data_IF_068297097095
#
_entry.id   IF_068297097095
#
_cell.length_a   1.000
_cell.length_b   1.000
_cell.length_c   1.000
_cell.angle_alpha   90.00
_cell.angle_beta   90.00
_cell.angle_gamma   90.00
#
_symmetry.space_group_name_H-M   'P 1'
#
loop_
_entity.id
_entity.type
_entity.pdbx_description
1 polymer ?
#
# COMPACT_ATOMS: atom_id res chain seq x y z
N UNK A 1 -1.83 18.16 -27.19
CA UNK A 1 -3.17 18.34 -27.43
C UNK A 1 -3.65 18.76 -26.23
N UNK A 2 -4.72 18.96 -25.70
CA UNK A 2 -5.64 18.92 -25.21
C UNK A 2 -6.36 18.04 -24.47
N UNK A 3 -6.48 18.99 -23.03
CA UNK A 3 -6.66 17.58 -21.74
C UNK A 3 -8.43 17.23 -22.05
N UNK A 4 -8.83 15.87 -21.94
CA UNK A 4 -10.05 15.99 -22.06
C UNK A 4 -10.69 16.48 -20.86
N UNK A 5 -11.82 16.79 -20.91
CA UNK A 5 -12.53 17.59 -20.14
C UNK A 5 -12.48 17.26 -18.41
N UNK A 6 -12.71 15.81 -18.68
CA UNK A 6 -12.92 15.25 -17.04
C UNK A 6 -11.61 15.02 -16.59
N UNK A 7 -10.27 15.04 -17.43
CA UNK A 7 -8.88 15.10 -17.33
C UNK A 7 -8.39 16.72 -16.45
N UNK A 8 -8.87 17.57 -17.13
CA UNK A 8 -8.94 19.19 -16.33
C UNK A 8 -9.38 19.24 -15.15
N UNK A 9 -10.96 18.83 -15.33
CA UNK A 9 -11.49 19.02 -13.68
C UNK A 9 -10.39 18.13 -13.23
N UNK A 10 -10.41 17.04 -12.86
CA UNK A 10 -9.44 16.12 -11.83
C UNK A 10 -7.74 16.90 -11.86
N UNK A 11 -6.97 17.73 -13.05
CA UNK A 11 -5.84 18.36 -12.60
C UNK A 11 -6.36 19.83 -12.09
N UNK A 12 -7.29 20.13 -11.82
CA UNK A 12 -7.87 21.66 -11.10
C UNK A 12 -8.16 21.20 -10.15
N UNK A 13 -8.20 19.71 -9.61
CA UNK A 13 -8.82 19.90 -8.60
C UNK A 13 -8.21 19.46 -7.27
N UNK A 14 -7.03 18.62 -8.21
CA UNK A 14 -5.57 18.34 -7.71
C UNK A 14 -4.89 19.29 -7.25
N UNK A 15 -4.37 19.68 -6.24
CA UNK A 15 -3.41 20.66 -5.75
C UNK A 15 -2.01 20.70 -5.97
N UNK A 16 -1.65 19.25 -6.71
CA UNK A 16 -0.57 18.72 -7.09
C UNK A 16 -0.71 17.70 -8.91
N UNK A 17 0.06 18.47 -9.54
CA UNK A 17 0.22 17.79 -11.21
C UNK A 17 0.31 16.17 -10.69
N UNK A 18 -0.14 15.22 -10.62
CA UNK A 18 -0.11 13.55 -10.82
C UNK A 18 0.16 13.38 -12.33
N UNK A 19 -0.58 13.93 -13.43
CA UNK A 19 -0.79 13.89 -14.74
C UNK A 19 0.54 14.01 -15.54
N UNK A 20 1.22 14.67 -15.33
CA UNK A 20 2.07 15.47 -15.85
C UNK A 20 3.78 14.12 -15.94
N UNK A 21 4.11 13.95 -14.09
CA UNK A 21 4.88 12.50 -13.94
C UNK A 21 3.90 11.28 -14.33
N UNK A 22 2.93 11.18 -14.54
CA UNK A 22 2.24 9.65 -15.07
C UNK A 22 2.60 9.79 -16.46
N UNK A 23 2.29 10.42 -17.28
CA UNK A 23 2.58 10.80 -18.87
C UNK A 23 3.87 10.59 -19.52
N UNK A 24 4.95 11.25 -18.35
CA UNK A 24 6.11 10.97 -18.60
C UNK A 24 6.51 9.08 -18.53
N UNK A 25 6.21 8.71 -17.61
CA UNK A 25 6.35 7.34 -16.99
C UNK A 25 5.88 6.25 -17.84
N UNK A 26 4.23 7.10 -18.34
CA UNK A 26 3.91 6.13 -19.19
C UNK A 26 4.96 5.84 -20.88
N UNK A 27 5.10 7.28 -21.27
CA UNK A 27 5.87 7.69 -22.63
C UNK A 27 6.83 6.40 -22.43
N UNK A 28 7.95 6.94 -21.50
CA UNK A 28 9.18 6.18 -21.11
C UNK A 28 8.55 4.54 -20.95
N UNK A 29 7.62 3.78 -20.24
CA UNK A 29 7.10 3.04 -20.53
C UNK A 29 7.12 2.06 -21.89
N UNK A 30 6.14 2.82 -22.47
CA UNK A 30 5.43 2.80 -24.06
C UNK A 30 6.74 2.70 -25.10
N UNK A 31 7.30 3.40 -24.99
CA UNK A 31 9.12 3.37 -25.91
C UNK A 31 9.62 1.94 -25.07
N UNK A 32 9.69 1.81 -23.67
CA UNK A 32 10.80 0.68 -23.48
C UNK A 32 9.85 -0.99 -23.95
N UNK A 33 8.51 -0.83 -23.97
CA UNK A 33 7.83 -1.99 -23.75
C UNK A 33 7.73 -2.36 -25.88
N UNK A 34 7.68 -1.27 -26.29
CA UNK A 34 7.48 -1.13 -27.79
C UNK A 34 8.72 -1.92 -28.42
N UNK A 35 9.98 -1.35 -27.95
CA UNK A 35 11.09 -2.13 -27.92
C UNK A 35 12.04 -3.03 -27.72
N UNK A 36 11.40 -3.82 -26.31
CA UNK A 36 11.80 -5.04 -25.53
C UNK A 36 10.89 -5.93 -26.39
N UNK A 37 9.81 -6.11 -26.60
CA UNK A 37 8.98 -6.84 -27.50
C UNK A 37 9.43 -7.63 -28.58
N UNK A 38 9.56 -6.42 -29.09
CA UNK A 38 9.38 -6.36 -30.69
C UNK A 38 8.90 -7.11 -31.83
N UNK A 39 7.23 -6.52 -31.09
CA UNK A 39 6.03 -7.21 -31.36
C UNK A 39 5.46 -5.77 -31.92
N UNK A 40 4.69 -6.52 -33.14
CA UNK A 40 3.45 -5.49 -33.93
C UNK A 40 2.67 -4.75 -32.98
N UNK A 41 1.88 -5.55 -33.00
CA UNK A 41 0.13 -5.00 -31.91
C UNK A 41 0.85 -5.46 -30.87
N UNK A 42 -0.41 -4.09 -30.14
CA UNK A 42 -0.54 -3.82 -28.48
C UNK A 42 -0.98 -5.10 -27.70
N UNK A 43 -1.71 -6.00 -28.45
CA UNK A 43 -1.90 -6.92 -27.84
C UNK A 43 -0.71 -7.87 -27.42
N UNK A 44 -0.46 -8.07 -28.40
CA UNK A 44 0.81 -8.87 -28.03
C UNK A 44 1.45 -8.62 -27.48
N UNK A 45 1.95 -7.39 -27.10
CA UNK A 45 2.69 -6.66 -26.36
C UNK A 45 2.39 -6.55 -25.04
N UNK A 46 1.11 -6.30 -24.63
CA UNK A 46 0.55 -7.04 -23.70
C UNK A 46 0.77 -8.17 -22.79
N UNK A 47 0.50 -9.25 -23.43
CA UNK A 47 0.79 -10.63 -23.54
C UNK A 47 2.09 -11.08 -23.10
N UNK A 48 3.23 -10.51 -23.88
CA UNK A 48 4.36 -10.56 -23.66
C UNK A 48 5.02 -10.46 -22.49
N UNK A 49 4.32 -8.81 -22.19
CA UNK A 49 4.88 -8.08 -20.80
C UNK A 49 4.54 -8.64 -19.68
N UNK A 50 3.02 -9.53 -19.71
CA UNK A 50 3.03 -9.99 -18.10
C UNK A 50 3.46 -11.75 -17.95
N UNK A 51 4.49 -12.02 -19.47
CA UNK A 51 5.06 -13.15 -18.80
C UNK A 51 6.59 -13.02 -18.75
N UNK A 52 6.96 -11.47 -18.48
CA UNK A 52 8.64 -11.13 -18.57
C UNK A 52 8.91 -11.00 -17.59
N UNK A 53 10.18 -11.09 -16.50
CA UNK A 53 10.56 -10.73 -15.37
C UNK A 53 10.84 -9.22 -15.51
N UNK A 54 9.80 -8.54 -14.39
CA UNK A 54 10.00 -6.94 -14.32
C UNK A 54 11.26 -6.99 -13.98
N UNK A 55 12.11 -5.98 -14.80
CA UNK A 55 13.93 -5.68 -14.36
C UNK A 55 13.52 -4.80 -13.37
N UNK A 56 12.66 -3.54 -13.76
CA UNK A 56 12.76 -2.46 -12.55
C UNK A 56 12.40 -2.73 -11.62
N UNK A 57 11.49 -3.90 -11.56
CA UNK A 57 11.09 -4.52 -10.00
C UNK A 57 12.05 -5.19 -9.53
N UNK A 58 13.04 -5.82 -9.99
CA UNK A 58 14.06 -6.48 -9.67
C UNK A 58 15.02 -5.36 -9.19
N UNK A 59 15.51 -4.66 -9.99
CA UNK A 59 16.30 -3.38 -9.60
C UNK A 59 15.94 -2.78 -7.97
N UNK A 60 14.74 -2.41 -8.05
CA UNK A 60 14.14 -1.41 -6.96
C UNK A 60 14.27 -2.83 -5.66
N UNK A 61 13.96 -4.14 -5.63
CA UNK A 61 14.38 -4.84 -4.76
C UNK A 61 15.70 -5.18 -4.42
N UNK A 62 16.23 -4.81 -5.33
CA UNK A 62 18.03 -5.31 -4.69
C UNK A 62 18.41 -3.91 -3.84
N UNK A 63 17.71 -2.72 -4.08
CA UNK A 63 18.09 -1.54 -3.50
C UNK A 63 17.45 -1.29 -1.82
N UNK A 64 16.39 -2.38 -1.77
CA UNK A 64 15.25 -2.47 -0.56
C UNK A 64 16.17 -3.58 0.51
N UNK A 65 17.10 -4.58 -0.35
CA UNK A 65 18.33 -5.36 0.75
C UNK A 65 18.77 -4.83 1.91
N UNK A 66 18.34 -5.57 3.11
CA UNK A 66 19.23 -5.41 4.12
C UNK A 66 20.83 -4.90 4.66
N UNK A 67 21.26 -5.47 3.53
CA UNK A 67 22.55 -5.82 3.12
C UNK A 67 23.24 -4.72 2.14
N UNK A 68 22.24 -4.25 1.86
CA UNK A 68 23.19 -3.26 0.40
C UNK A 68 22.79 -1.51 0.76
N UNK A 69 23.63 -1.47 1.61
CA UNK A 69 24.49 0.07 2.05
C UNK A 69 25.05 0.64 0.90
N UNK A 70 24.57 0.89 -0.13
CA UNK A 70 24.56 1.98 -1.48
C UNK A 70 24.66 2.98 -0.99
N UNK A 71 24.59 4.62 -1.43
CA UNK A 71 24.12 5.64 -0.79
C UNK A 71 22.78 5.84 -1.99
N UNK A 72 22.45 5.08 -2.93
CA UNK A 72 21.17 5.13 -3.71
C UNK A 72 20.38 4.48 -3.08
N UNK A 73 20.53 2.91 -2.42
CA UNK A 73 19.76 2.16 -1.34
C UNK A 73 19.41 2.71 -0.38
N UNK A 74 20.55 3.56 0.45
CA UNK A 74 20.16 4.58 1.74
C UNK A 74 19.22 5.50 1.30
N UNK A 75 19.53 6.21 0.62
CA UNK A 75 18.61 7.50 -0.06
C UNK A 75 17.25 6.82 -0.08
N UNK A 76 17.14 5.79 -0.79
CA UNK A 76 15.31 5.44 -1.62
C UNK A 76 15.17 4.92 0.04
N UNK A 77 15.39 4.01 0.89
CA UNK A 77 15.02 3.22 2.01
C UNK A 77 14.51 4.67 3.01
N UNK A 78 15.25 5.56 3.37
CA UNK A 78 15.07 7.26 3.73
C UNK A 78 13.82 7.61 3.47
N UNK A 79 14.03 8.10 1.64
CA UNK A 79 12.36 8.26 0.98
C UNK A 79 11.41 7.39 1.79
N UNK A 80 11.28 5.98 1.57
CA UNK A 80 10.01 5.34 1.87
C UNK A 80 9.97 5.34 3.40
N UNK A 81 10.56 5.39 4.32
CA UNK A 81 10.85 6.10 5.93
C UNK A 81 10.14 6.96 6.29
N UNK A 82 10.08 8.28 5.38
CA UNK A 82 9.84 9.37 5.55
C UNK A 82 8.47 9.52 4.92
N UNK A 83 8.16 8.91 3.59
CA UNK A 83 6.71 9.23 3.72
C UNK A 83 5.76 7.64 4.37
N UNK A 84 6.43 6.88 4.93
CA UNK A 84 5.68 6.09 5.64
C UNK A 84 5.55 6.67 7.32
N UNK A 85 6.11 7.72 7.87
CA UNK A 85 6.04 8.92 8.96
C UNK A 85 4.86 10.10 8.56
N UNK A 86 4.94 10.61 7.32
CA UNK A 86 3.95 11.24 6.95
C UNK A 86 2.45 10.76 6.42
N UNK A 87 2.53 9.39 6.38
CA UNK A 87 1.26 8.56 6.02
C UNK A 87 0.80 8.56 7.16
N UNK A 88 1.48 7.95 8.37
CA UNK A 88 1.28 7.57 9.76
C UNK A 88 1.04 9.21 10.64
N UNK A 89 1.24 10.01 9.86
CA UNK A 89 0.85 11.45 10.76
C UNK A 89 -0.85 11.95 9.71
N UNK A 90 -0.85 11.47 9.41
CA UNK A 90 -2.28 11.80 8.37
C UNK A 90 -3.54 11.23 8.86
N UNK A 91 -4.48 11.54 9.79
CA UNK A 91 -5.45 11.46 9.74
C UNK A 91 -6.88 11.70 9.22
N UNK A 92 -7.84 11.24 8.95
CA UNK A 92 -9.04 11.61 8.34
C UNK A 92 -9.78 11.38 9.59
N UNK A 93 -10.43 12.21 9.94
CA UNK A 93 -11.80 12.26 11.42
C UNK A 93 -12.70 12.49 9.65
N UNK A 94 -13.66 11.05 10.41
CA UNK A 94 -14.90 10.97 9.21
C UNK A 94 -16.11 10.81 10.61
N UNK A 95 -17.25 11.48 10.33
CA UNK A 95 -18.94 11.37 11.67
C UNK A 95 -19.55 10.27 10.82
N UNK A 96 -19.51 8.82 11.14
CA UNK A 96 -20.37 8.01 10.56
C UNK A 96 -21.58 7.62 11.63
N UNK A 97 -22.71 7.63 11.11
CA UNK A 97 -23.70 7.22 12.15
C UNK A 97 -23.69 8.13 13.41
N UNK A 98 -23.10 9.09 13.34
CA UNK A 98 -22.71 10.02 14.97
C UNK A 98 -22.00 9.56 15.59
N UNK A 99 -21.04 8.81 15.21
CA UNK A 99 -19.52 8.04 15.91
C UNK A 99 -18.44 8.92 14.78
N UNK A 100 -17.31 9.19 15.63
CA UNK A 100 -16.37 9.96 15.17
C UNK A 100 -15.79 8.78 14.86
N UNK A 101 -15.02 8.38 13.54
CA UNK A 101 -13.73 7.38 13.13
C UNK A 101 -12.83 7.95 12.89
N UNK A 102 -11.45 8.00 13.31
CA UNK A 102 -10.12 8.05 12.66
C UNK A 102 -10.02 6.87 11.42
N UNK A 103 -9.72 7.64 10.33
CA UNK A 103 -9.37 6.41 9.33
C UNK A 103 -7.73 7.17 9.24
N UNK A 104 -6.38 6.09 9.39
CA UNK A 104 -4.91 6.06 9.06
C UNK A 104 -5.07 5.84 7.75
N UNK A 105 -3.95 6.24 7.16
CA UNK A 105 -3.65 6.27 5.96
C UNK A 105 -2.20 4.69 5.69
N UNK A 106 -2.42 3.91 6.94
CA UNK A 106 -1.31 2.95 7.13
C UNK A 106 -1.65 1.89 5.90
N UNK A 107 -2.93 1.74 6.20
CA UNK A 107 -3.43 0.23 5.51
C UNK A 107 -5.09 0.84 5.04
N UNK A 108 -4.75 0.87 3.34
CA UNK A 108 -6.09 1.32 2.74
C UNK A 108 -6.38 -0.19 2.38
N UNK A 109 -7.87 -0.54 2.66
CA UNK A 109 -8.82 -0.97 2.74
C UNK A 109 -9.35 -1.17 1.31
N UNK A 110 -8.69 -2.36 0.59
CA UNK A 110 -8.68 -2.54 -0.89
C UNK A 110 -9.99 -2.89 -1.26
N UNK A 111 -10.37 -3.99 -0.35
CA UNK A 111 -12.06 -4.47 0.28
C UNK A 111 -12.07 -4.77 1.25
N UNK A 112 -13.81 -4.75 1.78
CA UNK A 112 -14.20 -4.79 3.18
C UNK A 112 -13.94 -6.40 3.16
N UNK A 113 -12.64 -6.37 4.28
CA UNK A 113 -12.59 -7.66 4.98
C UNK A 113 -13.79 -8.21 6.16
N UNK A 114 -14.36 -9.04 5.64
CA UNK A 114 -15.45 -9.69 6.96
C UNK A 114 -14.24 -10.34 8.19
N UNK A 115 -14.12 -9.11 9.08
CA UNK A 115 -13.14 -9.39 10.55
C UNK A 115 -13.88 -10.81 10.92
N UNK A 116 -13.35 -11.67 10.96
CA UNK A 116 -13.03 -12.96 11.67
C UNK A 116 -12.29 -13.40 12.86
N UNK A 117 -11.02 -13.39 12.10
CA UNK A 117 -9.93 -12.79 13.10
C UNK A 117 -8.82 -12.23 12.82
N UNK A 118 -7.97 -11.23 13.39
CA UNK A 118 -6.80 -11.00 12.88
C UNK A 118 -5.15 -11.03 14.26
N UNK A 119 -4.42 -10.92 13.69
CA UNK A 119 -2.97 -11.36 14.45
C UNK A 119 -2.02 -10.42 13.91
N UNK A 120 -1.26 -10.16 15.37
CA UNK A 120 0.02 -9.28 14.94
C UNK A 120 0.85 -9.24 15.74
N UNK A 121 2.30 -9.16 15.51
CA UNK A 121 3.34 -10.16 16.49
C UNK A 121 4.27 -8.80 16.51
N UNK A 122 4.43 -8.04 17.75
CA UNK A 122 5.00 -7.08 18.03
C UNK A 122 5.86 -7.41 19.10
N UNK A 123 6.97 -6.93 18.47
CA UNK A 123 8.11 -6.65 20.28
C UNK A 123 8.03 -7.76 21.14
N UNK A 124 7.53 -9.38 20.49
CA UNK A 124 7.59 -10.26 21.45
C UNK A 124 6.41 -10.19 22.06
N UNK A 125 5.51 -10.05 21.55
CA UNK A 125 4.09 -10.33 21.92
C UNK A 125 2.87 -10.35 21.08
N UNK A 126 2.22 -11.48 20.68
CA UNK A 126 1.20 -11.58 19.81
C UNK A 126 -0.19 -11.28 20.20
N UNK A 127 -0.92 -9.90 19.31
CA UNK A 127 -2.10 -9.61 19.23
C UNK A 127 -2.85 -10.27 18.88
N UNK A 128 -3.96 -10.58 19.56
CA UNK A 128 -5.33 -11.57 19.00
C UNK A 128 -6.45 -10.85 18.95
N UNK A 129 -7.18 -10.35 17.72
CA UNK A 129 -8.36 -10.43 17.77
C UNK A 129 -9.59 -11.14 17.16
N UNK A 130 -10.30 -11.45 17.72
CA UNK A 130 -11.32 -12.84 17.28
C UNK A 130 -12.69 -12.67 17.53
N UNK A 131 -13.75 -12.41 16.62
CA UNK A 131 -15.07 -12.64 16.55
C UNK A 131 -15.71 -14.18 17.23
N UNK A 132 -16.22 -14.11 18.50
CA UNK A 132 -16.89 -15.40 19.13
C UNK A 132 -18.23 -15.40 18.87
N UNK A 133 -18.73 -16.39 19.19
CA UNK A 133 -20.15 -16.12 19.60
C UNK A 133 -21.21 -15.22 19.97
N UNK A 134 -21.79 -14.67 19.22
CA UNK A 134 -22.74 -13.42 20.02
C UNK A 134 -22.34 -12.02 19.33
N UNK A 135 -21.62 -12.29 18.40
CA UNK A 135 -20.67 -10.88 17.94
C UNK A 135 -20.30 -10.06 18.88
N UNK A 136 -19.50 -10.32 19.80
CA UNK A 136 -18.34 -10.01 20.57
C UNK A 136 -17.07 -9.92 20.14
N UNK A 137 -15.90 -9.25 20.34
CA UNK A 137 -14.79 -9.40 19.83
C UNK A 137 -14.11 -9.62 21.01
N UNK A 138 -13.16 -10.78 21.25
CA UNK A 138 -12.38 -11.16 22.24
C UNK A 138 -11.03 -10.81 21.78
N UNK A 139 -10.22 -9.79 22.48
CA UNK A 139 -8.91 -9.64 22.36
C UNK A 139 -8.12 -10.21 23.18
N UNK A 140 -7.01 -10.79 22.99
CA UNK A 140 -6.19 -11.72 23.60
C UNK A 140 -4.52 -11.25 23.09
N UNK A 141 -3.76 -11.22 24.13
CA UNK A 141 -2.16 -10.31 24.40
C UNK A 141 -1.58 -11.64 24.59
N UNK A 142 -0.79 -12.25 24.16
CA UNK A 142 0.40 -13.63 24.20
C UNK A 142 2.01 -12.85 23.95
N UNK A 143 2.39 -13.45 25.30
CA UNK A 143 3.96 -12.83 25.14
C UNK A 143 4.52 -14.08 24.65
N UNK A 144 5.45 -14.33 24.03
CA UNK A 144 6.51 -15.41 23.32
C UNK A 144 6.44 -17.06 24.04
N UNK A 145 6.63 -16.24 25.24
CA UNK A 145 6.13 -17.92 26.15
C UNK A 145 5.23 -18.40 26.31
N UNK A 146 4.03 -18.15 25.60
CA UNK A 146 2.56 -18.95 25.42
C UNK A 146 1.77 -17.90 26.48
N UNK A 147 2.72 -16.99 27.13
CA UNK A 147 1.91 -16.64 28.76
C UNK A 147 0.70 -15.68 27.90
N UNK A 148 -0.41 -15.67 28.34
CA UNK A 148 -1.67 -14.89 28.06
C UNK A 148 -1.28 -13.55 29.16
N UNK A 149 -1.26 -12.54 28.24
CA UNK A 149 -0.30 -11.20 29.25
C UNK A 149 -1.59 -10.48 29.65
N UNK A 150 -2.66 -10.27 28.30
CA UNK A 150 -3.87 -9.74 28.64
C UNK A 150 -5.42 -10.61 27.99
N UNK A 151 -6.53 -10.07 28.12
CA UNK A 151 -7.73 -10.95 27.60
C UNK A 151 -8.97 -9.97 28.25
N UNK A 152 -9.05 -9.46 26.97
CA UNK A 152 -10.59 -8.46 26.88
C UNK A 152 -11.62 -8.91 26.16
N UNK A 153 -12.81 -8.77 26.37
CA UNK A 153 -13.90 -8.84 25.71
C UNK A 153 -14.56 -7.65 25.28
N UNK A 154 -14.59 -6.98 24.35
CA UNK A 154 -15.26 -6.21 23.98
C UNK A 154 -17.00 -6.62 23.32
N UNK A 155 -17.90 -6.30 24.33
CA UNK A 155 -19.38 -6.45 23.46
C UNK A 155 -19.51 -5.56 22.94
N UNK A 156 -20.15 -5.74 21.97
CA UNK A 156 -21.09 -5.30 20.56
C UNK A 156 -22.21 -4.10 21.42
#
# INVERSE_FOLDING_TARGET
>A
MPLPPHAADWMNRAEIDYIGPFVKAWAAFNAWFRHASAEAQERAMLDWVKGQPNPVRRDILALLRNENDTAEAQALKLAISDLQIRLDGIHFEVTRKGVNEQISLRSVCIAPKHFNRERIERSGYEYKAEKIAGGNIQITVTSRNGSVKFQHMQVQ
#
